data_IF_157274835370
#
_entry.id   IF_157274835370
#
_cell.length_a   1.000
_cell.length_b   1.000
_cell.length_c   1.000
_cell.angle_alpha   90.00
_cell.angle_beta   90.00
_cell.angle_gamma   90.00
#
_symmetry.space_group_name_H-M   'P 1'
#
loop_
_entity.id
_entity.type
_entity.pdbx_description
1 polymer ?
#
# COMPACT_ATOMS: atom_id res chain seq x y z
N UNK A 1 -5.43 -6.09 21.78
CA UNK A 1 -6.04 -6.44 21.07
C UNK A 1 -5.40 -7.58 19.83
N UNK A 2 -5.26 -8.70 20.17
CA UNK A 2 -3.76 -8.89 19.08
C UNK A 2 -3.81 -8.92 17.64
N UNK A 3 -2.93 -8.74 16.90
CA UNK A 3 -2.87 -8.57 15.49
C UNK A 3 -2.79 -9.62 15.66
N UNK A 4 -4.46 -9.84 14.82
CA UNK A 4 -4.42 -11.74 13.93
C UNK A 4 -3.50 -11.52 12.45
N UNK A 5 -2.70 -12.54 12.73
CA UNK A 5 -1.83 -12.80 11.33
C UNK A 5 -3.22 -13.58 10.18
N UNK A 6 -3.17 -13.10 8.90
CA UNK A 6 -4.57 -13.93 8.32
C UNK A 6 -3.52 -14.46 7.01
N UNK A 7 -3.84 -15.36 7.04
CA UNK A 7 -3.55 -16.26 5.21
C UNK A 7 -3.77 -15.41 4.78
N UNK A 8 -2.62 -15.25 3.39
CA UNK A 8 -2.42 -14.40 2.34
C UNK A 8 -3.88 -14.16 1.74
N UNK A 9 -4.85 -15.34 1.36
CA UNK A 9 -6.37 -15.30 0.78
C UNK A 9 -6.93 -14.65 1.58
N UNK A 10 -7.17 -14.71 3.30
CA UNK A 10 -8.34 -14.13 4.10
C UNK A 10 -7.90 -12.37 3.88
N UNK A 11 -6.19 -12.27 3.76
CA UNK A 11 -5.84 -10.86 3.68
C UNK A 11 -6.36 -10.27 2.67
N UNK A 12 -6.25 -10.47 1.39
CA UNK A 12 -6.80 -10.30 0.04
C UNK A 12 -8.41 -10.23 0.45
N UNK A 13 -8.87 -11.23 0.93
CA UNK A 13 -10.73 -10.88 1.15
C UNK A 13 -10.39 -9.62 1.84
N UNK A 14 -10.14 -9.67 2.75
CA UNK A 14 -10.43 -8.46 3.93
C UNK A 14 -10.25 -6.86 3.27
N UNK A 15 -8.73 -7.15 2.39
CA UNK A 15 -8.32 -5.94 1.59
C UNK A 15 -9.86 -5.44 0.41
N UNK A 16 -10.49 -6.73 -0.11
CA UNK A 16 -11.12 -6.36 -1.04
C UNK A 16 -12.50 -5.95 -0.69
N UNK A 17 -13.07 -6.57 0.30
CA UNK A 17 -14.54 -6.17 1.39
C UNK A 17 -14.25 -4.72 1.69
N UNK A 18 -13.40 -4.43 2.61
CA UNK A 18 -12.77 -3.19 2.80
C UNK A 18 -12.35 -2.06 1.90
N UNK A 19 -12.14 -2.14 0.56
CA UNK A 19 -12.04 -1.55 -0.42
C UNK A 19 -13.94 -0.92 -1.32
N UNK A 20 -14.74 -1.61 -0.84
CA UNK A 20 -15.82 -1.48 -1.11
C UNK A 20 -16.52 -0.73 -0.49
N UNK A 21 -16.54 -0.60 0.82
CA UNK A 21 -16.79 0.10 2.62
C UNK A 21 -16.43 1.60 2.47
N UNK A 22 -15.63 1.82 1.22
CA UNK A 22 -15.14 2.98 1.36
C UNK A 22 -14.32 3.44 2.01
N UNK A 23 -13.11 2.63 2.44
CA UNK A 23 -11.99 2.40 3.70
C UNK A 23 -11.20 3.32 2.65
N UNK A 24 -10.78 4.57 3.11
CA UNK A 24 -9.26 5.55 2.41
C UNK A 24 -8.33 4.92 3.12
N UNK A 25 -7.87 4.30 4.12
CA UNK A 25 -6.85 3.09 4.56
C UNK A 25 -7.25 2.21 4.57
N UNK A 26 -6.42 1.00 4.71
CA UNK A 26 -6.73 -0.75 5.37
C UNK A 26 -5.65 -0.67 5.38
N UNK A 27 -5.62 -1.79 6.29
CA UNK A 27 -3.87 -2.10 6.89
C UNK A 27 -4.72 -3.43 7.45
N UNK A 28 -3.85 -4.47 6.58
CA UNK A 28 -3.70 -6.06 7.28
C UNK A 28 -2.41 -6.37 7.89
N UNK A 29 -1.95 -7.65 8.81
CA UNK A 29 -1.13 -7.98 8.79
C UNK A 29 -1.58 -9.72 8.44
N UNK A 30 -0.15 -10.17 8.25
CA UNK A 30 0.60 -11.69 7.75
C UNK A 30 1.37 -11.87 8.53
N UNK A 31 1.53 -13.11 8.44
CA UNK A 31 2.74 -13.53 9.16
C UNK A 31 4.44 -13.56 8.64
N UNK A 32 4.45 -12.96 7.44
CA UNK A 32 6.00 -13.31 6.61
C UNK A 32 5.65 -12.24 5.02
N UNK A 33 6.95 -11.81 5.01
CA UNK A 33 7.10 -10.88 3.74
C UNK A 33 6.45 -11.59 2.62
N UNK A 34 6.51 -13.14 2.32
CA UNK A 34 6.14 -13.71 1.02
C UNK A 34 4.51 -13.43 1.42
N UNK A 35 4.20 -13.90 2.49
CA UNK A 35 2.71 -13.71 2.34
C UNK A 35 2.54 -12.62 1.94
N UNK A 36 3.11 -11.28 2.17
CA UNK A 36 2.41 -9.67 2.18
C UNK A 36 2.55 -9.99 0.52
N UNK A 37 3.83 -10.46 -0.33
CA UNK A 37 3.90 -10.28 -1.68
C UNK A 37 2.86 -10.84 -2.12
N UNK A 38 2.21 -12.21 -1.62
CA UNK A 38 1.18 -12.99 -2.33
C UNK A 38 -0.13 -12.99 -2.10
N UNK A 39 -0.51 -11.93 -0.86
CA UNK A 39 -1.32 -10.52 -0.90
C UNK A 39 -1.47 -9.76 -2.08
N UNK A 40 -0.41 -8.58 -2.08
CA UNK A 40 -0.11 -8.12 -3.36
C UNK A 40 -0.29 -8.25 -4.53
N UNK A 41 0.16 -9.39 -5.37
CA UNK A 41 0.26 -10.26 -6.53
C UNK A 41 -1.40 -10.35 -6.66
N UNK A 42 -2.06 -11.15 -5.66
CA UNK A 42 -3.11 -11.29 -5.63
C UNK A 42 -3.99 -10.06 -5.81
N UNK A 43 -4.01 -8.78 -5.14
CA UNK A 43 -4.16 -7.44 -5.07
C UNK A 43 -4.38 -7.23 -6.67
N UNK A 44 -2.99 -6.94 -6.94
CA UNK A 44 -2.53 -6.47 -8.63
C UNK A 44 -3.23 -6.77 -9.68
N UNK A 45 -3.27 -8.53 -9.71
CA UNK A 45 -3.84 -9.24 -10.41
C UNK A 45 -5.21 -9.16 -11.10
N UNK A 46 -6.11 -8.77 -9.50
CA UNK A 46 -7.63 -9.00 -9.45
C UNK A 46 -8.23 -8.09 -10.86
N UNK A 47 -9.10 -8.65 -11.27
CA UNK A 47 -9.44 -7.92 -12.27
C UNK A 47 -10.50 -6.39 -11.91
N UNK A 48 -10.88 -6.59 -11.01
CA UNK A 48 -11.15 -5.13 -9.85
C UNK A 48 -10.03 -3.97 -10.42
N UNK A 49 -8.93 -4.45 -9.78
CA UNK A 49 -7.99 -3.33 -9.40
C UNK A 49 -7.03 -3.54 -11.33
N UNK A 50 -7.25 -4.12 -11.81
CA UNK A 50 -6.44 -3.96 -13.02
C UNK A 50 -7.20 -3.16 -14.55
N UNK A 51 -8.82 -3.19 -14.13
CA UNK A 51 -9.51 -2.60 -14.96
C UNK A 51 -8.98 -1.25 -14.69
N UNK A 52 -8.36 -0.81 -13.61
CA UNK A 52 -7.82 0.96 -13.64
C UNK A 52 -6.49 1.10 -14.23
N UNK A 53 -5.83 -0.01 -14.49
CA UNK A 53 -4.60 -0.06 -15.56
C UNK A 53 -3.71 -0.64 -14.44
N UNK A 54 -2.08 -0.05 -14.94
CA UNK A 54 -0.81 -1.73 -14.35
C UNK A 54 -0.13 -0.60 -12.78
N UNK A 55 0.09 -1.69 -11.90
CA UNK A 55 0.48 -1.25 -10.96
C UNK A 55 1.91 -1.01 -10.81
N UNK A 56 2.68 -0.13 -10.29
CA UNK A 56 4.49 0.07 -10.56
C UNK A 56 4.95 -0.01 -9.40
N UNK A 57 6.29 -0.89 -9.08
CA UNK A 57 7.10 -1.10 -7.58
C UNK A 57 8.11 0.58 -7.98
N UNK A 58 7.65 1.07 -6.80
CA UNK A 58 8.34 2.52 -6.62
C UNK A 58 8.69 2.09 -5.24
N UNK A 59 9.48 1.23 -5.17
CA UNK A 59 10.45 1.04 -3.42
C UNK A 59 11.84 1.94 -3.68
N UNK A 60 12.99 1.84 -4.59
CA UNK A 60 13.99 2.63 -5.05
C UNK A 60 13.89 3.56 -5.69
N UNK A 61 12.45 3.87 -5.97
CA UNK A 61 12.65 5.41 -6.72
C UNK A 61 13.28 6.88 -5.88
N UNK A 62 13.56 7.17 -6.33
CA UNK A 62 14.65 8.33 -6.13
C UNK A 62 12.46 9.28 -5.76
N UNK A 63 12.46 9.99 -4.86
CA UNK A 63 11.10 10.98 -4.52
C UNK A 63 11.11 11.94 -5.54
N UNK A 64 10.24 12.33 -6.49
CA UNK A 64 10.94 13.66 -7.56
C UNK A 64 10.32 14.62 -6.46
N UNK A 65 11.75 16.00 -6.70
CA UNK A 65 11.34 16.94 -6.13
C UNK A 65 10.09 18.15 -6.50
N UNK A 66 9.24 18.60 -5.77
CA UNK A 66 7.94 19.19 -6.17
C UNK A 66 7.35 19.85 -5.30
N UNK A 67 6.59 20.50 -5.27
CA UNK A 67 5.38 20.79 -4.32
C UNK A 67 4.24 19.82 -4.48
N UNK A 68 4.19 19.55 -3.53
CA UNK A 68 2.11 18.13 -2.96
C UNK A 68 1.74 19.16 -3.82
N UNK A 69 0.80 19.28 -4.55
CA UNK A 69 -0.65 19.88 -4.54
C UNK A 69 -1.61 19.02 -3.60
N UNK A 70 -1.97 19.97 -2.88
CA UNK A 70 -2.96 19.82 -1.60
C UNK A 70 -4.05 18.83 -1.96
N UNK A 71 -4.80 18.48 -2.78
CA UNK A 71 -5.66 17.69 -3.34
C UNK A 71 -5.12 16.31 -4.22
N UNK A 72 -3.62 16.22 -3.59
CA UNK A 72 -3.25 15.03 -4.30
C UNK A 72 -2.80 13.54 -3.13
N UNK A 73 -2.68 11.77 -3.92
CA UNK A 73 -2.00 11.09 -2.81
C UNK A 73 -0.66 11.44 -2.61
N UNK A 74 -0.09 11.64 -1.54
CA UNK A 74 1.07 11.36 -0.88
C UNK A 74 2.34 11.18 -1.70
N UNK A 75 1.75 10.27 -2.72
CA UNK A 75 3.27 9.69 -3.42
C UNK A 75 2.69 9.75 -5.04
N UNK A 76 2.28 10.53 -5.41
CA UNK A 76 1.49 10.95 -7.10
C UNK A 76 2.64 12.47 -6.87
N UNK A 77 4.02 12.48 -7.80
CA UNK A 77 5.16 13.26 -7.76
C UNK A 77 3.97 14.81 -8.55
N UNK A 78 3.94 16.06 -8.07
CA UNK A 78 3.22 17.00 -8.12
C UNK A 78 4.62 17.59 -9.47
N UNK A 79 4.69 16.84 -10.24
CA UNK A 79 5.46 17.32 -11.64
C UNK A 79 5.02 17.03 -12.79
N UNK A 80 5.05 18.22 -13.80
CA UNK A 80 4.64 18.27 -15.22
C UNK A 80 5.28 17.08 -15.92
N UNK A 81 4.62 16.35 -16.20
CA UNK A 81 4.36 14.53 -16.91
C UNK A 81 4.00 14.05 -15.77
N UNK A 82 3.64 14.09 -14.63
CA UNK A 82 3.81 12.78 -13.36
C UNK A 82 2.47 12.17 -13.82
N UNK A 83 1.50 12.55 -14.73
CA UNK A 83 -0.08 12.06 -14.46
C UNK A 83 -0.33 10.48 -15.51
N UNK A 84 0.16 9.99 -15.23
CA UNK A 84 -0.07 8.05 -15.07
C UNK A 84 -0.74 7.94 -14.49
N UNK A 85 -2.16 8.04 -14.39
CA UNK A 85 -3.12 7.41 -13.45
C UNK A 85 -2.68 5.77 -13.31
N UNK A 86 -1.87 5.89 -12.14
CA UNK A 86 -1.18 4.49 -12.13
C UNK A 86 -1.05 3.90 -10.76
N UNK A 87 -1.56 2.70 -10.21
CA UNK A 87 -1.33 2.30 -8.61
C UNK A 87 -0.14 2.10 -8.81
N UNK A 88 0.80 2.50 -7.66
CA UNK A 88 2.03 2.39 -7.06
C UNK A 88 1.90 1.38 -5.95
N UNK A 89 3.25 0.93 -6.04
CA UNK A 89 3.51 -0.16 -4.29
C UNK A 89 5.01 -0.14 -3.69
N UNK A 90 5.25 0.37 -2.91
CA UNK A 90 6.26 -0.35 -2.27
C UNK A 90 7.04 -0.83 -0.86
N UNK A 91 7.98 -0.98 -0.52
CA UNK A 91 8.29 -2.21 0.73
C UNK A 91 8.42 -0.96 1.19
N UNK A 92 8.23 -0.64 2.43
CA UNK A 92 8.88 0.24 3.83
C UNK A 92 9.41 -0.52 5.07
N UNK A 93 10.78 -0.06 5.58
CA UNK A 93 11.06 -0.93 6.69
C UNK A 93 10.73 -0.31 7.88
N UNK A 94 10.52 -0.87 9.06
CA UNK A 94 10.36 -0.41 10.18
C UNK A 94 11.67 0.77 10.29
N UNK A 95 10.93 2.13 10.91
CA UNK A 95 12.21 2.68 10.92
C UNK A 95 11.73 3.56 12.49
N UNK A 96 12.48 3.18 13.80
CA UNK A 96 12.59 3.75 15.53
C UNK A 96 12.73 5.03 15.00
N UNK A 97 13.13 6.13 14.11
CA UNK A 97 13.07 6.80 14.08
C UNK A 97 11.62 7.54 13.28
N UNK A 98 10.88 6.96 13.29
CA UNK A 98 9.86 7.91 12.62
C UNK A 98 8.53 8.14 13.93
N UNK A 99 7.93 9.23 13.20
CA UNK A 99 7.27 10.41 14.48
C UNK A 99 6.05 9.28 14.89
N UNK A 100 5.64 9.65 15.84
CA UNK A 100 4.54 9.28 16.96
C UNK A 100 3.14 9.44 15.50
N UNK A 101 2.84 8.27 14.97
CA UNK A 101 1.70 8.28 14.14
C UNK A 101 1.81 7.84 12.26
N UNK A 102 3.13 8.05 12.33
CA UNK A 102 4.34 7.29 10.74
C UNK A 102 3.97 5.62 11.31
N UNK A 103 3.11 5.27 9.72
CA UNK A 103 3.00 3.61 9.86
C UNK A 103 4.14 2.91 9.85
N UNK A 104 5.49 3.46 9.65
CA UNK A 104 7.08 2.91 9.50
C UNK A 104 7.05 2.47 11.26
N UNK A 105 6.40 3.21 12.27
CA UNK A 105 6.62 2.88 13.90
C UNK A 105 6.21 1.09 13.79
N UNK A 106 5.43 1.31 12.89
CA UNK A 106 3.98 -0.04 12.95
C UNK A 106 5.37 -1.49 12.97
N UNK A 107 5.81 -1.17 11.60
CA UNK A 107 6.47 -2.73 11.66
C UNK A 107 6.74 -2.37 9.95
N UNK A 108 7.48 -3.51 9.31
CA UNK A 108 7.91 -3.98 8.01
C UNK A 108 6.08 -3.80 7.11
N UNK A 109 6.69 -3.25 6.15
CA UNK A 109 4.88 -3.70 5.43
C UNK A 109 5.87 -3.46 3.65
N UNK A 110 4.33 -3.72 3.01
CA UNK A 110 4.35 -3.35 1.70
C UNK A 110 3.19 -1.91 1.78
N UNK A 111 3.13 -1.11 1.32
CA UNK A 111 2.21 0.43 1.20
C UNK A 111 1.77 0.04 -0.58
N UNK A 112 0.60 -0.09 -0.91
CA UNK A 112 -0.15 -0.10 -1.93
C UNK A 112 -0.98 1.62 -2.58
N UNK A 113 -0.37 2.10 -2.96
CA UNK A 113 -1.25 3.35 -3.80
C UNK A 113 -1.98 3.09 -4.51
N UNK A 114 -3.27 3.05 -4.78
CA UNK A 114 -4.72 2.74 -5.81
C UNK A 114 -4.95 4.11 -6.43
N UNK A 115 -5.65 3.90 -7.77
CA UNK A 115 -5.41 4.62 -8.74
C UNK A 115 -6.48 6.39 -8.38
N UNK A 116 -7.89 5.72 -7.28
CA UNK A 116 -8.64 6.12 -6.43
C UNK A 116 -8.29 7.17 -4.91
N UNK A 117 -6.78 7.01 -5.06
CA UNK A 117 -5.66 7.64 -3.67
C UNK A 117 -5.99 6.86 -2.29
N UNK A 118 -6.89 5.68 -2.71
CA UNK A 118 -6.81 4.60 -1.49
C UNK A 118 -5.55 4.48 -1.35
N UNK A 119 -4.96 4.53 0.32
CA UNK A 119 -3.32 3.57 0.18
C UNK A 119 -4.19 2.34 1.09
N UNK A 120 -3.59 0.97 1.05
CA UNK A 120 -3.64 -0.64 1.89
C UNK A 120 -2.13 -0.74 2.29
N UNK A 121 -2.03 -1.01 3.32
CA UNK A 121 -0.65 -1.48 4.03
C UNK A 121 -0.92 -3.27 4.65
N UNK A 122 0.15 -3.65 3.78
CA UNK A 122 0.13 -4.91 4.23
C UNK A 122 1.34 -5.30 5.27
N UNK A 123 1.08 -5.35 6.30
CA UNK A 123 2.60 -5.74 7.41
C UNK A 123 2.52 -6.97 7.80
N UNK A 124 3.81 -7.12 7.78
CA UNK A 124 4.44 -8.53 8.14
C UNK A 124 5.38 -9.07 9.05
N UNK A 125 5.74 -9.89 9.60
CA UNK A 125 7.00 -10.19 10.20
C UNK A 125 6.83 -9.51 11.49
N UNK A 126 5.45 -8.91 11.91
CA UNK A 126 4.94 -8.70 13.38
C UNK A 126 5.27 -10.31 14.33
N UNK A 127 5.89 -10.37 14.89
CA UNK A 127 5.71 -11.15 15.86
C UNK A 127 5.32 -10.82 17.55
#
# INVERSE_FOLDING_TARGET
MGLSNLCPQQALNEIMRRMKQDGKEISVYVGSKKDAEDVLRGYISSKEATKKGRFRNTTDQVLPSGKKSSNSSDWLPGGKKAYQKQGTYHYDKADINAKTGDHALIGDHIQIHTYEGKIIRIFYGLN
#
